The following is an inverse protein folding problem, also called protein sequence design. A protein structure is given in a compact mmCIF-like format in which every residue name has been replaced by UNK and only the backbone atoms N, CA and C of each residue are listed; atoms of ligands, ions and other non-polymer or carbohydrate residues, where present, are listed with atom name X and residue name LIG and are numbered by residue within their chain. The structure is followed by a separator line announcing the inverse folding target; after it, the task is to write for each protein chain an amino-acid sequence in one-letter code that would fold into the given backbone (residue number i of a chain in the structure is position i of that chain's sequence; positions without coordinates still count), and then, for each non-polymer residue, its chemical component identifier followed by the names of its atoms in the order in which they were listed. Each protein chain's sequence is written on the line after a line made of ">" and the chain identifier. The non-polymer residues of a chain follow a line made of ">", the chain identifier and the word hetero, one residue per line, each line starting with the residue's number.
data_IF_596196886396
#
_entry.id   IF_596196886396
#
_cell.length_a   1.000
_cell.length_b   1.000
_cell.length_c   1.000
_cell.angle_alpha   90.00
_cell.angle_beta   90.00
_cell.angle_gamma   90.00
#
_symmetry.space_group_name_H-M   'P 1'
#
loop_
_entity.id
_entity.type
_entity.pdbx_description
1 polymer ?
#
# COMPACT_ATOMS: atom_id res chain seq x y z
N UNK A 1 14.85 9.01 24.14
CA UNK A 1 14.57 8.07 23.71
C UNK A 1 13.27 8.68 22.34
N UNK A 2 13.77 8.68 21.68
CA UNK A 2 12.49 9.27 20.17
C UNK A 2 11.63 7.65 20.24
N UNK A 3 10.51 7.85 20.68
CA UNK A 3 9.74 6.75 20.11
C UNK A 3 9.89 6.54 18.83
N UNK A 4 10.57 5.91 18.62
CA UNK A 4 10.73 4.98 16.80
C UNK A 4 9.19 4.99 15.94
N UNK A 5 7.87 5.47 16.74
CA UNK A 5 6.82 5.47 16.24
C UNK A 5 6.68 7.25 15.79
N UNK A 6 7.01 8.14 16.37
CA UNK A 6 6.87 9.20 16.49
C UNK A 6 7.53 9.88 15.03
N UNK A 7 8.91 9.68 14.98
CA UNK A 7 9.37 10.84 13.79
C UNK A 7 8.33 10.30 12.52
N UNK A 8 7.84 8.78 12.07
CA UNK A 8 7.66 8.24 11.12
C UNK A 8 6.48 8.77 10.55
N UNK A 9 5.50 8.89 12.02
CA UNK A 9 4.46 9.53 11.38
C UNK A 9 4.34 11.26 11.57
N UNK A 10 5.19 12.28 11.77
CA UNK A 10 5.61 13.02 11.56
C UNK A 10 6.19 13.79 9.80
N UNK A 11 7.05 12.25 9.35
CA UNK A 11 7.13 11.79 8.17
C UNK A 11 6.07 12.21 7.17
N UNK A 12 5.81 11.01 7.68
CA UNK A 12 4.21 10.69 6.67
C UNK A 12 2.99 11.88 6.66
N UNK A 13 2.99 12.59 8.03
CA UNK A 13 1.90 13.78 8.04
C UNK A 13 2.17 15.23 7.13
N UNK A 14 4.04 15.14 6.67
CA UNK A 14 4.37 16.31 6.26
C UNK A 14 4.33 15.30 4.29
N UNK A 15 4.55 14.83 3.99
CA UNK A 15 4.39 13.60 2.52
C UNK A 15 3.25 14.16 2.02
N UNK A 16 2.34 13.89 3.23
CA UNK A 16 0.64 13.62 2.99
C UNK A 16 0.25 15.61 2.56
N UNK A 17 0.77 16.33 3.15
CA UNK A 17 0.64 17.89 2.72
C UNK A 17 1.31 18.12 2.00
N UNK A 18 2.58 18.18 1.30
CA UNK A 18 2.59 18.22 0.03
C UNK A 18 2.82 17.79 -1.01
N UNK A 19 2.79 16.69 -1.16
CA UNK A 19 2.47 15.98 -2.03
C UNK A 19 0.43 15.24 -2.38
N UNK A 20 0.11 16.16 -1.53
CA UNK A 20 -1.70 16.59 -1.74
C UNK A 20 -2.50 14.86 -1.86
N UNK A 21 -1.31 13.59 -1.15
CA UNK A 21 -2.09 12.60 -0.72
C UNK A 21 -3.62 12.08 -0.18
N UNK A 22 -4.11 11.66 -1.06
CA UNK A 22 -5.54 11.34 -0.53
C UNK A 22 -5.76 10.49 0.60
N UNK A 23 -4.74 9.52 0.98
CA UNK A 23 -5.10 8.44 1.78
C UNK A 23 -3.90 7.37 1.85
N UNK A 24 -3.55 7.30 3.20
CA UNK A 24 -2.16 6.52 3.57
C UNK A 24 -2.68 4.85 3.65
N UNK A 25 -2.25 4.17 2.75
CA UNK A 25 -2.65 2.58 3.17
C UNK A 25 -1.50 1.86 3.89
N UNK A 26 -2.59 1.13 4.75
CA UNK A 26 -1.43 0.01 5.63
C UNK A 26 -1.88 -1.23 5.54
N UNK A 27 -1.11 -2.22 5.67
CA UNK A 27 -1.74 -3.88 5.95
C UNK A 27 -1.61 -3.74 7.99
N UNK A 28 -3.01 -3.95 7.86
CA UNK A 28 -3.31 -4.42 9.44
C UNK A 28 -2.22 -5.22 10.43
N UNK A 29 -2.44 -6.10 9.47
CA UNK A 29 -1.68 -7.34 9.95
C UNK A 29 0.10 -7.42 9.42
N UNK A 30 0.27 -6.34 8.93
CA UNK A 30 1.87 -6.59 8.80
C UNK A 30 2.94 -5.61 9.81
N UNK A 31 4.19 -5.57 9.84
CA UNK A 31 4.95 -4.59 10.62
C UNK A 31 4.41 -3.11 11.33
N UNK A 32 3.57 -2.85 10.20
CA UNK A 32 3.45 -1.45 10.07
C UNK A 32 2.00 -1.25 10.49
N UNK A 33 1.46 -2.13 11.11
CA UNK A 33 0.52 -2.10 12.16
C UNK A 33 -0.12 -0.91 12.73
N UNK A 34 0.79 -0.74 13.84
CA UNK A 34 0.87 -0.12 15.09
C UNK A 34 1.04 1.29 14.67
N UNK A 35 1.17 1.61 12.77
CA UNK A 35 1.17 3.10 12.34
C UNK A 35 -0.47 3.78 11.81
N UNK A 36 -1.04 2.60 11.84
CA UNK A 36 -2.69 3.07 11.61
C UNK A 36 -3.20 3.80 12.61
N UNK A 37 -3.54 4.06 13.64
CA UNK A 37 -4.11 4.88 14.88
C UNK A 37 -3.22 6.35 14.82
N UNK A 38 -1.83 6.61 14.45
CA UNK A 38 -1.26 7.67 15.18
C UNK A 38 -1.61 8.92 13.96
N UNK A 39 -1.32 8.41 12.88
CA UNK A 39 -2.02 9.00 12.04
C UNK A 39 -3.17 9.82 11.72
N UNK A 40 -4.30 8.79 11.92
CA UNK A 40 -5.39 9.03 12.10
C UNK A 40 -5.91 10.33 12.96
N UNK A 41 -5.12 10.26 13.89
CA UNK A 41 -5.44 11.01 15.21
C UNK A 41 -4.45 12.49 15.01
N UNK A 42 -3.86 12.47 13.79
CA UNK A 42 -3.58 13.79 12.85
C UNK A 42 -4.19 14.05 11.67
N UNK A 43 -5.52 13.37 11.76
CA UNK A 43 -7.02 14.10 10.51
C UNK A 43 -6.13 13.56 9.35
N UNK A 44 -5.13 12.36 9.56
CA UNK A 44 -5.17 12.11 8.32
C UNK A 44 -5.80 10.53 7.60
N UNK A 45 -6.28 10.58 6.93
CA UNK A 45 -6.93 9.90 5.54
C UNK A 45 -6.35 8.16 6.13
N UNK A 46 -6.44 7.49 6.60
CA UNK A 46 -5.56 5.82 6.78
C UNK A 46 -6.70 4.88 6.24
N UNK A 47 -6.52 3.96 5.17
CA UNK A 47 -6.74 2.79 5.07
C UNK A 47 -6.45 1.83 5.42
N UNK A 48 -6.69 0.78 6.15
CA UNK A 48 -5.64 -0.29 6.16
C UNK A 48 -6.70 -1.31 5.71
N UNK A 49 -6.00 -2.75 5.71
CA UNK A 49 -5.70 -4.00 4.57
C UNK A 49 -5.90 -5.37 5.93
N UNK A 50 -7.09 -6.05 5.45
CA UNK A 50 -7.28 -7.24 5.99
C UNK A 50 -6.44 -8.69 5.04
N UNK A 51 -6.16 -9.48 5.62
CA UNK A 51 -5.85 -10.95 4.37
C UNK A 51 -6.62 -10.71 3.14
N UNK A 52 -7.65 -10.70 3.28
CA UNK A 52 -8.68 -10.82 2.12
C UNK A 52 -7.82 -9.58 0.96
N UNK A 53 -8.21 -8.43 1.53
CA UNK A 53 -7.60 -7.16 1.06
C UNK A 53 -6.31 -7.01 0.40
N UNK A 54 -5.20 -7.69 1.21
CA UNK A 54 -4.27 -8.00 0.90
C UNK A 54 -3.95 -9.11 0.15
N UNK A 55 -4.28 -9.93 -0.20
CA UNK A 55 -4.40 -10.80 -1.73
C UNK A 55 -5.11 -10.37 -2.84
N UNK A 56 -6.36 -9.19 -2.66
CA UNK A 56 -6.71 -8.72 -3.37
C UNK A 56 -5.69 -7.43 -4.41
N UNK A 57 -5.03 -6.90 -3.15
CA UNK A 57 -4.24 -5.79 -3.64
C UNK A 57 -2.82 -6.66 -4.52
N UNK A 58 -2.58 -7.65 -4.11
CA UNK A 58 -1.42 -8.30 -4.65
C UNK A 58 -1.45 -8.77 -6.33
N UNK A 59 -2.66 -9.42 -6.31
CA UNK A 59 -3.39 -10.24 -7.44
C UNK A 59 -3.64 -8.62 -8.47
N UNK A 60 -3.76 -7.68 -8.28
CA UNK A 60 -4.31 -6.33 -8.86
C UNK A 60 -3.35 -6.11 -9.52
N UNK A 61 -1.99 -5.71 -8.64
CA UNK A 61 -0.36 -5.45 -8.99
C UNK A 61 0.17 -6.14 -9.69
N UNK A 62 0.30 -7.74 -9.81
CA UNK A 62 0.70 -8.08 -10.22
C UNK A 62 -0.25 -7.74 -12.02
N UNK A 63 -1.24 -7.90 -12.03
CA UNK A 63 -2.35 -7.58 -13.44
C UNK A 63 -1.85 -6.67 -13.85
N UNK A 64 -1.28 -5.34 -13.06
CA UNK A 64 -1.15 -4.07 -13.89
C UNK A 64 -0.38 -4.14 -14.27
N UNK A 65 1.18 -4.84 -13.71
CA UNK A 65 2.16 -5.06 -14.48
C UNK A 65 2.40 -6.27 -15.55
N UNK A 66 1.60 -7.04 -15.26
CA UNK A 66 1.12 -7.80 -16.95
C UNK A 66 0.80 -7.12 -17.55
N UNK A 67 0.00 -6.55 -17.62
CA UNK A 67 -1.19 -5.17 -18.87
C UNK A 67 -0.15 -3.84 -18.68
N UNK A 68 1.36 -3.87 -18.40
CA UNK A 68 1.54 -2.75 -18.72
C UNK A 68 1.17 -1.29 -18.42
N UNK A 69 -0.14 -1.63 -17.45
CA UNK A 69 -0.59 -0.25 -16.66
C UNK A 69 0.35 0.41 -15.55
N UNK A 70 1.27 -0.18 -15.45
CA UNK A 70 1.78 0.53 -14.13
C UNK A 70 3.02 1.50 -14.91
N UNK A 71 3.33 2.43 -13.96
CA UNK A 71 4.98 3.25 -14.33
C UNK A 71 5.32 3.61 -13.01
N UNK A 72 6.50 3.61 -13.03
CA UNK A 72 7.39 3.41 -11.88
C UNK A 72 8.72 4.39 -12.10
N UNK A 73 9.43 4.50 -11.40
CA UNK A 73 11.09 5.99 -11.58
C UNK A 73 11.50 5.04 -11.33
N UNK A 74 12.11 3.37 -11.91
CA UNK A 74 12.66 2.79 -11.86
C UNK A 74 14.63 2.89 -10.84
N UNK A 75 13.77 2.99 -9.37
CA UNK A 75 14.47 3.57 -8.25
C UNK A 75 15.40 1.59 -8.05
N UNK A 76 16.95 2.06 -7.70
CA UNK A 76 17.30 0.59 -7.10
C UNK A 76 16.47 -0.38 -6.05
N UNK A 77 16.10 0.49 -5.30
CA UNK A 77 15.38 0.01 -4.07
C UNK A 77 14.09 -0.99 -4.54
N UNK A 78 13.04 -0.37 -5.50
CA UNK A 78 12.11 -1.40 -5.61
C UNK A 78 12.54 -2.54 -6.99
N UNK A 79 13.78 -2.33 -7.49
CA UNK A 79 14.29 -3.33 -8.21
C UNK A 79 14.65 -4.36 -7.83
N UNK A 80 15.05 -4.01 -6.58
CA UNK A 80 16.00 -5.16 -6.26
C UNK A 80 15.09 -5.77 -5.12
N UNK A 81 13.87 -4.99 -4.57
CA UNK A 81 12.88 -6.36 -4.21
C UNK A 81 11.68 -6.83 -4.93
N UNK A 82 11.92 -6.61 -5.93
CA UNK A 82 11.10 -7.05 -7.36
C UNK A 82 12.18 -8.16 -7.60
N UNK A 83 12.89 -8.44 -7.99
CA UNK A 83 14.02 -9.42 -8.44
C UNK A 83 13.90 -10.57 -7.44
N UNK A 84 13.86 -10.58 -5.94
CA UNK A 84 13.86 -11.47 -5.12
C UNK A 84 12.28 -11.95 -4.57
N UNK A 85 10.97 -11.04 -4.81
CA UNK A 85 9.97 -11.28 -4.93
C UNK A 85 9.42 -13.05 -4.95
N UNK A 86 8.85 -13.57 -4.49
CA UNK A 86 8.25 -14.38 -4.16
C UNK A 86 6.72 -14.75 -3.74
N UNK A 87 6.01 -15.64 -4.67
CA UNK A 87 4.46 -15.49 -4.13
C UNK A 87 3.86 -16.88 -2.67
N UNK A 88 3.33 -15.79 -1.69
CA UNK A 88 2.98 -17.41 -0.69
C UNK A 88 1.67 -17.59 -1.00
N UNK A 89 1.54 -18.86 -1.09
CA UNK A 89 0.09 -19.43 -1.58
C UNK A 89 -0.93 -19.28 -0.13
N UNK A 90 -1.89 -18.98 -0.15
CA UNK A 90 -3.05 -18.52 0.89
C UNK A 90 -4.28 -18.83 0.21
N UNK A 91 -4.91 -20.24 0.37
CA UNK A 91 -5.71 -21.22 -0.31
C UNK A 91 -5.98 -20.56 -1.83
N UNK A 92 -6.62 -20.16 -2.26
CA UNK A 92 -6.81 -20.21 -3.93
C UNK A 92 -6.27 -18.66 -3.95
N UNK A 93 -6.00 -17.64 -3.23
CA UNK A 93 -5.42 -16.42 -3.45
C UNK A 93 -4.05 -16.76 -3.31
N UNK A 94 -2.97 -15.71 -3.50
CA UNK A 94 -1.75 -15.32 -2.65
C UNK A 94 -1.58 -13.93 -2.47
N UNK A 95 -0.77 -13.84 -1.55
CA UNK A 95 0.44 -12.31 -0.82
C UNK A 95 1.87 -12.72 -1.39
N UNK A 96 2.47 -11.42 -0.91
CA UNK A 96 3.99 -11.29 -1.43
C UNK A 96 4.79 -12.18 -0.31
N UNK A 97 5.56 -13.18 -0.72
CA UNK A 97 6.30 -14.16 0.82
C UNK A 97 7.34 -12.94 0.82
N UNK A 98 6.98 -12.22 2.52
CA UNK A 98 7.83 -11.83 3.37
C UNK A 98 9.14 -12.33 3.75
N UNK A 99 9.07 -13.67 4.31
CA UNK A 99 10.33 -14.02 5.14
C UNK A 99 11.09 -14.75 3.94
N UNK A 100 12.11 -14.51 4.48
CA UNK A 100 13.42 -15.41 3.89
C UNK A 100 13.49 -14.72 2.50
N UNK A 101 13.38 -13.88 2.50
CA UNK A 101 13.59 -12.72 1.06
C UNK A 101 14.80 -12.54 1.19
N UNK A 102 15.88 -12.21 0.02
CA UNK A 102 17.33 -12.18 0.23
C UNK A 102 17.61 -10.81 -0.02
N UNK A 103 16.53 -10.00 0.03
CA UNK A 103 16.40 -8.17 -0.34
C UNK A 103 14.86 -8.29 0.59
N UNK A 104 15.05 -6.96 1.34
CA UNK A 104 13.83 -6.00 1.43
C UNK A 104 12.68 -6.47 0.38
N UNK A 105 11.69 -6.62 0.59
CA UNK A 105 10.39 -6.26 0.04
C UNK A 105 9.69 -5.46 0.38
N UNK A 106 9.52 -4.55 1.27
CA UNK A 106 9.34 -3.52 1.72
C UNK A 106 8.78 -2.20 0.76
N UNK A 107 9.57 -2.07 -0.14
CA UNK A 107 9.32 -1.13 -1.27
C UNK A 107 8.11 -1.41 -1.99
N UNK A 108 8.26 -3.07 -2.27
CA UNK A 108 7.11 -4.03 -3.27
C UNK A 108 6.05 -3.91 -2.27
N UNK A 109 5.81 -4.31 -1.07
CA UNK A 109 4.65 -4.37 -0.42
C UNK A 109 4.00 -3.05 -0.46
N UNK A 110 4.65 -1.44 -0.29
CA UNK A 110 4.19 -0.13 -0.04
C UNK A 110 3.88 0.30 -1.76
N UNK A 111 4.50 -0.50 -2.37
CA UNK A 111 3.60 0.27 -3.63
C UNK A 111 2.63 -0.76 -4.19
N UNK A 112 2.21 -2.02 -3.78
CA UNK A 112 1.27 -3.01 -3.58
C UNK A 112 0.33 -2.54 -3.46
N UNK A 113 0.06 -1.69 -1.91
CA UNK A 113 -0.89 -1.23 -1.28
C UNK A 113 -1.10 0.19 -1.24
N UNK A 114 0.05 0.73 -2.24
CA UNK A 114 -0.39 2.69 -3.05
C UNK A 114 -1.74 2.42 -4.05
N UNK A 115 -0.89 1.14 -4.89
CA UNK A 115 -2.04 1.03 -5.94
C UNK A 115 -3.22 0.86 -5.59
N UNK A 116 -3.62 -0.14 -4.56
CA UNK A 116 -5.05 -0.53 -4.14
C UNK A 116 -5.66 0.36 -3.82
N UNK A 117 -5.04 1.27 -3.16
CA UNK A 117 -5.09 2.35 -2.54
C UNK A 117 -6.27 3.24 -3.40
N UNK A 118 -5.63 3.82 -4.30
CA UNK A 118 -5.54 4.47 -6.08
C UNK A 118 -6.94 4.00 -6.81
N UNK A 119 -6.88 2.56 -6.69
CA UNK A 119 -7.68 1.72 -7.43
C UNK A 119 -9.20 1.90 -6.56
N UNK A 120 -9.05 1.84 -5.04
CA UNK A 120 -10.36 1.78 -4.25
C UNK A 120 -10.98 3.43 -4.29
N UNK A 121 -9.63 4.00 -4.23
CA UNK A 121 -10.41 5.78 -4.35
C UNK A 121 -11.05 5.98 -5.79
N UNK A 122 -10.47 5.74 -6.66
CA UNK A 122 -11.25 5.65 -8.03
C UNK A 122 -12.81 4.97 -7.87
N UNK A 123 -12.57 3.84 -7.30
CA UNK A 123 -14.08 3.33 -7.32
C UNK A 123 -14.81 3.92 -6.77
N UNK A 124 -14.63 4.66 -5.47
CA UNK A 124 -15.60 5.38 -4.74
C UNK A 124 -16.01 6.57 -5.48
N UNK A 125 -14.74 7.20 -6.28
CA UNK A 125 -15.52 8.74 -6.87
C UNK A 125 -16.23 8.48 -7.67
N UNK A 126 -16.00 7.16 -8.38
CA UNK A 126 -17.66 7.15 -9.55
C UNK A 126 -18.38 6.95 -9.45
N UNK A 127 -18.69 6.16 -8.03
CA UNK A 127 -20.02 5.81 -7.17
C UNK A 127 -20.69 7.08 -6.60
N UNK A 128 -20.03 8.21 -6.20
CA UNK A 128 -19.99 9.44 -5.75
C UNK A 128 -20.92 10.06 -6.94
N UNK A 129 -19.93 10.33 -7.99
CA UNK A 129 -20.44 10.91 -9.20
C UNK A 129 -21.69 10.13 -10.17
N UNK A 130 -21.76 9.20 -9.84
CA UNK A 130 -23.09 8.44 -10.55
C UNK A 130 -24.17 8.84 -9.39
N UNK A 131 -23.91 9.45 -8.19
CA UNK A 131 -24.89 9.47 -7.33
C UNK A 131 -25.58 10.50 -7.33
N UNK A 132 -24.70 11.59 -7.90
CA UNK A 132 -25.09 12.86 -8.07
C UNK A 132 -25.77 13.21 -9.16
N UNK A 133 -26.07 12.17 -9.84
CA UNK A 133 -26.93 12.48 -11.30
C UNK A 133 -28.23 11.86 -11.54
N UNK A 134 -28.83 11.74 -10.17
CA UNK A 134 -30.35 10.89 -9.54
C UNK A 134 -31.09 11.49 -9.13
#
# INVERSE_FOLDING_TARGET
>A
NRNSVGWIVERVAGIYKRQRIRTVVIDRRGPAASLVEPPQQRGLTVASTDAAQMTAACGAFYDAVMEDQLRHLDTPVLNSALAVARKRSLGDAWAWHRKNAAADITPLVACTLALYGAMSDRVAQRRSDAATFV
#
